data_IF_967043704820
#
_entry.id   IF_967043704820
#
_cell.length_a   1.000
_cell.length_b   1.000
_cell.length_c   1.000
_cell.angle_alpha   90.00
_cell.angle_beta   90.00
_cell.angle_gamma   90.00
#
_symmetry.space_group_name_H-M   'P 1'
#
loop_
_entity.id
_entity.type
_entity.pdbx_description
1 polymer ?
#
# COMPACT_ATOMS: atom_id res chain seq x y z
N UNK A 1 0.56 25.61 -28.89
CA UNK A 1 0.16 24.30 -28.60
C UNK A 1 1.05 23.98 -27.39
N UNK A 2 1.06 24.90 -26.39
CA UNK A 2 1.99 24.60 -25.15
C UNK A 2 0.73 23.39 -24.21
N UNK A 3 1.08 22.61 -24.46
CA UNK A 3 0.42 21.51 -23.15
C UNK A 3 1.44 22.16 -21.89
N UNK A 4 0.63 22.52 -20.99
CA UNK A 4 0.42 22.72 -19.47
C UNK A 4 0.35 21.60 -18.78
N UNK A 5 0.97 20.41 -18.75
CA UNK A 5 1.00 19.60 -18.33
C UNK A 5 0.97 20.36 -16.24
N UNK A 6 -0.40 20.05 -15.54
CA UNK A 6 -0.28 20.72 -14.63
C UNK A 6 -0.01 18.79 -13.67
N UNK A 7 1.01 19.04 -13.91
CA UNK A 7 1.21 17.37 -12.47
C UNK A 7 0.99 17.64 -11.33
N UNK A 8 0.31 18.40 -10.64
CA UNK A 8 -0.17 18.51 -9.32
C UNK A 8 1.02 17.59 -8.95
N UNK A 9 2.13 17.98 -7.66
CA UNK A 9 2.88 17.35 -7.00
C UNK A 9 2.09 15.53 -6.27
N UNK A 10 1.93 14.83 -6.55
CA UNK A 10 1.33 13.95 -5.70
C UNK A 10 2.13 13.69 -4.66
N UNK A 11 1.96 14.36 -3.53
CA UNK A 11 2.75 13.87 -2.30
C UNK A 11 3.02 12.31 -2.19
N UNK A 12 4.10 11.54 -2.59
CA UNK A 12 3.89 10.36 -2.53
C UNK A 12 4.24 9.83 -0.92
N UNK A 13 3.57 9.01 -0.43
CA UNK A 13 3.94 8.35 0.60
C UNK A 13 5.30 8.70 1.44
N UNK A 14 6.27 8.27 0.42
CA UNK A 14 7.73 8.29 0.85
C UNK A 14 8.28 10.10 0.89
N UNK A 15 7.88 10.45 0.64
CA UNK A 15 7.96 12.16 0.49
C UNK A 15 7.46 12.34 2.16
N UNK A 16 6.15 11.94 2.23
CA UNK A 16 5.70 11.92 3.92
C UNK A 16 7.10 11.62 4.52
N UNK A 17 7.16 10.48 4.85
CA UNK A 17 8.10 9.72 5.67
C UNK A 17 9.51 10.59 5.66
N UNK A 18 9.85 11.02 4.80
CA UNK A 18 10.65 12.01 4.90
C UNK A 18 10.79 12.62 5.44
N UNK A 19 9.89 13.61 5.05
CA UNK A 19 10.03 14.92 5.59
C UNK A 19 9.47 15.03 7.11
N UNK A 20 8.91 13.92 7.78
CA UNK A 20 8.72 13.48 8.93
C UNK A 20 10.10 13.22 9.98
N UNK A 21 10.48 12.20 9.20
CA UNK A 21 11.66 11.36 9.40
C UNK A 21 13.18 12.19 9.75
N UNK A 22 13.33 13.48 8.80
CA UNK A 22 14.45 13.32 8.34
C UNK A 22 15.36 12.71 7.70
N UNK A 23 15.01 11.33 6.95
CA UNK A 23 15.90 10.13 7.40
C UNK A 23 16.09 9.85 6.05
N UNK A 24 15.00 9.20 5.28
CA UNK A 24 15.16 8.75 4.16
C UNK A 24 13.43 8.17 3.51
N UNK A 25 13.14 8.38 2.09
CA UNK A 25 12.65 8.10 1.81
C UNK A 25 11.88 6.85 1.76
N UNK A 26 12.96 5.45 1.48
CA UNK A 26 12.92 4.12 1.91
C UNK A 26 12.28 3.88 3.32
N UNK A 27 11.10 3.35 3.32
CA UNK A 27 10.49 2.19 4.22
C UNK A 27 10.96 1.72 5.10
N UNK A 28 12.28 0.91 4.20
CA UNK A 28 13.03 -0.13 5.09
C UNK A 28 14.29 0.92 5.66
N UNK A 29 14.68 1.57 5.45
CA UNK A 29 15.68 2.69 6.24
C UNK A 29 14.85 3.38 7.37
N UNK A 30 13.32 3.36 7.26
CA UNK A 30 12.49 4.03 7.91
C UNK A 30 12.48 3.25 9.48
N UNK A 31 12.08 1.94 8.67
CA UNK A 31 11.90 1.00 9.98
C UNK A 31 12.76 0.20 10.86
N UNK A 32 14.38 0.01 10.08
CA UNK A 32 15.26 0.10 10.74
C UNK A 32 15.64 1.41 12.05
N UNK A 33 15.74 2.54 11.65
CA UNK A 33 15.89 3.76 12.23
C UNK A 33 14.44 3.62 13.73
N UNK A 34 13.47 3.39 13.35
CA UNK A 34 12.91 3.08 14.20
C UNK A 34 13.03 1.60 15.34
N UNK A 35 12.90 0.51 14.53
CA UNK A 35 14.17 -0.64 15.51
C UNK A 35 15.05 0.07 16.28
N UNK A 36 15.57 0.94 16.15
CA UNK A 36 17.06 1.41 16.47
C UNK A 36 16.89 2.53 17.61
N UNK A 37 15.46 2.41 18.00
CA UNK A 37 14.89 3.53 18.49
C UNK A 37 14.41 4.98 18.27
N UNK A 38 14.95 5.42 17.16
CA UNK A 38 14.79 6.26 16.60
C UNK A 38 13.14 7.64 16.55
N UNK A 39 12.76 7.97 17.16
CA UNK A 39 11.44 8.73 17.66
C UNK A 39 10.65 9.25 16.57
N UNK A 40 11.71 9.98 15.63
CA UNK A 40 11.08 10.61 14.80
C UNK A 40 11.06 9.50 13.42
N UNK A 41 11.88 8.45 13.30
CA UNK A 41 11.19 7.74 12.28
C UNK A 41 10.04 6.41 12.95
N UNK A 42 9.68 6.55 14.35
CA UNK A 42 8.46 5.94 14.73
C UNK A 42 7.39 6.84 14.77
N UNK A 43 7.70 8.13 14.70
CA UNK A 43 6.19 9.23 14.65
C UNK A 43 6.10 9.07 13.16
N UNK A 44 6.85 9.06 12.05
CA UNK A 44 6.40 8.54 10.87
C UNK A 44 5.97 7.55 10.00
N UNK A 45 6.31 6.62 11.08
CA UNK A 45 5.59 5.17 11.04
C UNK A 45 3.96 5.68 10.99
N UNK A 46 3.78 5.66 12.33
CA UNK A 46 2.53 6.23 13.10
C UNK A 46 1.81 6.87 12.00
N UNK A 47 2.02 7.97 11.21
CA UNK A 47 1.30 9.35 11.28
C UNK A 47 1.01 8.01 9.48
N UNK A 48 2.16 7.79 9.30
CA UNK A 48 1.83 6.98 7.56
C UNK A 48 0.78 5.82 8.23
N UNK A 49 0.68 5.03 9.20
CA UNK A 49 -0.10 4.71 9.43
C UNK A 49 -1.64 4.85 9.42
N UNK A 50 -1.87 5.84 10.43
CA UNK A 50 -2.79 6.61 10.78
C UNK A 50 -3.64 7.35 9.17
N UNK A 51 -2.47 7.61 8.90
CA UNK A 51 -3.61 8.42 7.08
C UNK A 51 -3.65 6.97 5.96
N UNK A 52 -3.16 5.91 6.39
CA UNK A 52 -3.86 4.68 5.46
C UNK A 52 -5.15 4.05 6.42
N UNK A 53 -5.32 4.20 7.81
CA UNK A 53 -6.45 3.88 8.50
C UNK A 53 -7.51 4.75 8.20
N UNK A 54 -7.33 6.54 8.32
CA UNK A 54 -8.34 7.04 7.81
C UNK A 54 -8.90 7.10 6.79
N UNK A 55 -8.05 6.49 5.09
CA UNK A 55 -8.62 6.31 4.25
C UNK A 55 -9.24 5.34 3.99
N UNK A 56 -8.55 3.82 4.48
CA UNK A 56 -9.42 2.84 5.00
C UNK A 56 -11.42 3.25 5.80
N UNK A 57 -10.79 3.58 6.96
CA UNK A 57 -12.52 4.32 7.11
C UNK A 57 -13.16 4.78 6.55
N UNK A 58 -12.87 5.74 6.06
CA UNK A 58 -13.99 6.80 5.14
C UNK A 58 -14.40 6.36 3.78
N UNK A 59 -13.55 5.10 3.09
CA UNK A 59 -13.97 4.38 2.33
C UNK A 59 -15.35 3.61 2.59
N UNK A 60 -14.76 2.79 3.78
CA UNK A 60 -15.61 1.43 4.63
C UNK A 60 -17.18 2.64 4.85
N UNK A 61 -16.87 3.75 5.11
CA UNK A 61 -18.36 4.26 5.58
C UNK A 61 -18.58 4.48 4.28
N UNK A 62 -18.78 5.10 3.28
CA UNK A 62 -19.22 5.95 1.94
C UNK A 62 -19.72 4.11 1.33
N UNK A 63 -18.97 3.11 1.58
CA UNK A 63 -19.52 1.69 0.75
C UNK A 63 -20.34 1.25 1.55
N UNK A 64 -20.63 2.25 2.95
CA UNK A 64 -21.70 0.98 3.66
C UNK A 64 -21.13 -0.47 4.33
N UNK A 65 -20.06 -0.50 3.85
CA UNK A 65 -18.74 -1.47 4.58
C UNK A 65 -18.12 -1.72 3.50
N UNK A 66 -17.30 -3.32 3.88
CA UNK A 66 -15.71 -3.31 3.11
C UNK A 66 -16.11 -5.53 3.21
N UNK A 67 -15.71 -5.49 2.29
CA UNK A 67 -15.64 -7.26 2.23
C UNK A 67 -13.77 -7.73 2.08
N UNK A 68 -13.05 -6.56 1.15
CA UNK A 68 -11.68 -6.89 1.46
C UNK A 68 -11.09 -5.95 1.36
N UNK A 69 -10.11 -5.76 1.98
CA UNK A 69 -9.07 -4.91 1.56
C UNK A 69 -7.67 -5.28 0.77
N UNK A 70 -7.19 -4.37 -0.22
CA UNK A 70 -5.87 -5.09 -0.87
C UNK A 70 -4.82 -4.35 -0.49
N UNK A 71 -3.72 -4.91 -0.25
CA UNK A 71 -2.34 -4.41 -0.52
C UNK A 71 -1.74 -4.41 -1.73
N UNK A 72 -1.10 -3.48 -2.24
CA UNK A 72 -0.68 -3.55 -3.60
C UNK A 72 0.40 -2.34 -3.53
N UNK A 73 1.36 -2.47 -4.68
CA UNK A 73 2.63 -1.46 -5.25
C UNK A 73 3.05 -1.31 -3.66
N UNK A 74 4.63 -1.24 -4.51
CA UNK A 74 5.99 -1.01 -3.46
C UNK A 74 5.47 -1.81 -1.87
N UNK A 75 5.48 -0.53 -1.04
CA UNK A 75 5.40 -1.10 0.63
C UNK A 75 4.32 -2.04 0.62
N UNK A 76 2.93 -2.09 -0.11
CA UNK A 76 2.03 -2.30 0.17
C UNK A 76 2.03 -4.10 -0.11
N UNK A 77 2.84 -4.14 -0.95
CA UNK A 77 3.53 -5.81 -1.49
C UNK A 77 4.49 -6.30 -1.04
N UNK A 78 5.04 -5.41 -0.43
CA UNK A 78 6.57 -5.90 0.13
C UNK A 78 6.79 -5.67 1.23
N UNK A 79 6.05 -5.37 2.34
CA UNK A 79 6.30 -5.03 3.42
C UNK A 79 5.28 -5.70 4.75
N UNK A 80 5.76 -6.70 5.15
CA UNK A 80 5.01 -7.33 6.51
C UNK A 80 5.05 -6.58 7.14
N UNK A 81 5.59 -5.57 7.78
CA UNK A 81 5.71 -4.97 9.27
C UNK A 81 4.78 -3.59 8.99
N UNK A 82 4.63 -3.25 7.66
CA UNK A 82 3.04 -2.02 7.68
C UNK A 82 2.56 -2.56 7.23
N UNK A 83 2.23 -3.96 6.60
CA UNK A 83 1.26 -4.38 6.76
C UNK A 83 0.22 -4.38 8.07
N UNK A 84 1.07 -5.19 8.60
CA UNK A 84 0.99 -5.74 10.37
C UNK A 84 0.82 -4.11 11.16
N UNK A 85 1.52 -3.30 10.89
CA UNK A 85 0.80 -1.51 11.57
C UNK A 85 -0.25 -1.70 11.26
N UNK A 86 -0.63 -1.82 10.26
CA UNK A 86 -2.01 -1.52 9.62
C UNK A 86 -3.13 -2.00 10.23
N UNK A 87 -3.36 -3.70 9.58
CA UNK A 87 -3.75 -4.18 10.17
C UNK A 87 -4.34 -4.29 11.47
N UNK A 88 -3.63 -4.79 12.28
CA UNK A 88 -3.92 -4.60 13.75
C UNK A 88 -4.70 -3.51 14.67
N UNK A 89 -4.79 -2.50 13.75
CA UNK A 89 -5.85 -1.35 13.92
C UNK A 89 -7.15 -1.49 13.35
N UNK A 90 -7.18 -2.64 12.24
CA UNK A 90 -8.33 -2.64 11.83
C UNK A 90 -9.35 -3.97 12.58
N UNK A 91 -9.21 -4.25 14.05
CA UNK A 91 -9.94 -5.20 14.37
C UNK A 91 -11.50 -5.02 14.76
N UNK A 92 -11.44 -3.91 14.76
CA UNK A 92 -13.11 -3.52 14.89
C UNK A 92 -13.84 -3.70 13.63
N UNK A 93 -13.10 -3.84 12.43
CA UNK A 93 -14.02 -4.53 11.28
C UNK A 93 -13.91 -5.92 11.15
N UNK A 94 -13.55 -6.43 12.14
CA UNK A 94 -13.60 -8.24 12.44
C UNK A 94 -12.35 -8.74 11.51
N UNK A 95 -11.53 -7.95 11.10
CA UNK A 95 -10.23 -8.70 10.66
C UNK A 95 -9.21 -9.26 11.54
N UNK A 96 -9.07 -10.44 10.94
CA UNK A 96 -7.79 -11.15 11.96
C UNK A 96 -6.53 -11.44 10.87
N UNK A 97 -5.74 -11.10 11.13
CA UNK A 97 -4.47 -11.03 10.67
C UNK A 97 -3.81 -12.12 10.50
N UNK A 98 -3.23 -13.36 10.00
CA UNK A 98 -2.13 -14.82 9.54
C UNK A 98 -1.01 -14.14 10.05
N UNK A 99 -0.19 -14.29 10.55
CA UNK A 99 1.09 -13.70 11.05
C UNK A 99 1.92 -14.17 10.04
N UNK A 100 2.00 -15.23 9.64
CA UNK A 100 2.73 -16.26 8.91
C UNK A 100 2.65 -16.07 7.36
N UNK A 101 1.08 -16.22 6.70
CA UNK A 101 0.62 -15.40 5.38
C UNK A 101 1.46 -14.04 5.24
N UNK A 102 1.39 -13.12 6.69
CA UNK A 102 1.33 -11.54 6.39
C UNK A 102 3.28 -12.22 5.60
N UNK A 103 3.75 -12.71 5.83
CA UNK A 103 5.71 -13.12 6.05
C UNK A 103 5.80 -12.64 4.28
N UNK A 104 4.60 -12.78 2.92
CA UNK A 104 4.40 -13.02 1.78
C UNK A 104 5.20 -11.54 1.51
N UNK A 105 6.27 -11.79 0.43
CA UNK A 105 6.55 -10.47 -0.57
C UNK A 105 6.54 -10.61 -2.00
N UNK A 106 6.35 -9.62 -2.84
CA UNK A 106 6.29 -10.30 -4.39
C UNK A 106 4.97 -10.80 -4.74
N UNK A 107 4.24 -11.60 -3.95
CA UNK A 107 3.25 -12.82 -4.48
C UNK A 107 1.58 -12.48 -4.03
N UNK A 108 1.15 -13.08 -5.12
CA UNK A 108 -0.62 -13.05 -4.36
C UNK A 108 -0.65 -14.00 -3.30
N UNK A 109 -1.24 -13.26 -1.79
CA UNK A 109 -1.76 -13.97 -0.82
C UNK A 109 -2.82 -13.56 -0.03
N UNK A 110 -3.38 -14.45 0.51
CA UNK A 110 -4.53 -14.07 1.46
C UNK A 110 -4.03 -13.68 2.70
N UNK A 111 -3.79 -12.62 3.50
CA UNK A 111 -3.06 -12.90 4.81
C UNK A 111 -3.95 -12.58 5.92
N UNK A 112 -5.44 -12.67 5.65
CA UNK A 112 -6.19 -12.43 6.67
C UNK A 112 -6.31 -13.89 7.30
N UNK A 113 -7.27 -14.49 8.15
CA UNK A 113 -7.34 -15.43 8.69
C UNK A 113 -8.59 -16.61 8.15
N UNK A 114 -8.79 -17.53 8.12
CA UNK A 114 -10.29 -18.22 7.40
C UNK A 114 -11.47 -17.34 8.11
N UNK A 115 -11.34 -17.35 9.03
CA UNK A 115 -12.81 -16.66 10.32
C UNK A 115 -12.61 -15.24 10.18
N UNK A 116 -12.01 -14.73 9.74
CA UNK A 116 -11.79 -13.09 9.17
C UNK A 116 -13.08 -12.92 8.67
N UNK A 117 -13.76 -11.83 9.13
CA UNK A 117 -15.25 -11.20 8.56
C UNK A 117 -14.31 -10.07 6.96
N UNK A 118 -13.72 -9.83 7.26
CA UNK A 118 -12.70 -8.97 6.16
C UNK A 118 -11.65 -9.72 5.43
N UNK A 119 -11.78 -9.84 4.41
CA UNK A 119 -10.30 -10.63 3.21
C UNK A 119 -9.35 -9.35 3.66
N UNK A 120 -8.06 -10.02 4.10
CA UNK A 120 -6.78 -8.65 3.89
C UNK A 120 -5.90 -9.86 2.64
N UNK A 121 -5.84 -8.90 1.23
CA UNK A 121 -4.55 -9.61 0.70
C UNK A 121 -3.88 -8.92 0.12
N UNK A 122 -2.63 -9.28 -0.30
CA UNK A 122 -1.07 -8.53 -0.71
C UNK A 122 -1.42 -9.81 -2.27
N UNK A 123 -0.92 -8.48 -2.96
CA UNK A 123 -1.50 -8.57 -4.77
C UNK A 123 -0.35 -7.79 -5.19
N UNK A 124 0.43 -8.57 -5.89
CA UNK A 124 2.02 -7.67 -6.26
C UNK A 124 1.25 -6.87 -7.90
N UNK A 125 0.96 -6.00 -7.93
CA UNK A 125 1.15 -4.47 -9.04
C UNK A 125 2.04 -5.13 -10.59
N UNK A 126 1.47 -5.87 -11.90
CA UNK A 126 1.81 -6.20 -12.74
C UNK A 126 1.80 -5.16 -13.59
N UNK A 127 2.57 -3.83 -13.42
CA UNK A 127 2.69 -3.20 -14.25
C UNK A 127 3.05 -3.12 -16.19
N UNK A 128 4.12 -3.87 -15.69
CA UNK A 128 4.55 -4.04 -17.00
C UNK A 128 3.44 -5.09 -17.93
N UNK A 129 2.27 -6.11 -17.30
CA UNK A 129 2.20 -6.76 -18.26
C UNK A 129 1.16 -5.52 -18.65
N UNK A 130 0.47 -4.85 -18.14
CA UNK A 130 -0.76 -4.15 -18.38
C UNK A 130 0.28 -2.94 -19.38
N UNK A 131 1.00 -2.91 -19.49
CA UNK A 131 1.66 -1.53 -20.28
C UNK A 131 1.72 -2.43 -21.74
N UNK A 132 2.40 -3.76 -21.85
CA UNK A 132 2.41 -5.02 -22.78
C UNK A 132 0.88 -5.06 -23.46
N UNK A 133 -0.05 -5.54 -22.85
CA UNK A 133 -1.51 -6.02 -22.97
C UNK A 133 -1.70 -4.61 -23.70
N UNK A 134 -1.78 -3.03 -22.96
CA UNK A 134 -1.94 -1.93 -23.91
C UNK A 134 -1.62 -0.96 -25.16
N UNK A 135 -0.28 -2.11 -24.96
CA UNK A 135 0.46 -1.55 -26.34
C UNK A 135 0.18 -2.47 -27.39
N UNK A 136 -0.36 -3.83 -26.98
CA UNK A 136 -0.77 -4.81 -28.05
C UNK A 136 -2.18 -4.42 -28.40
N UNK A 137 -2.78 -4.09 -27.94
CA UNK A 137 -4.43 -3.47 -28.19
C UNK A 137 -4.40 -2.19 -29.07
N UNK A 138 -3.71 -1.12 -28.72
CA UNK A 138 -3.09 0.17 -29.43
C UNK A 138 -2.23 -0.57 -30.93
N UNK A 139 -2.15 -1.42 -31.01
CA UNK A 139 -1.13 -1.91 -32.06
C UNK A 139 -1.93 -2.66 -33.22
N UNK A 140 -2.94 -3.57 -32.61
CA UNK A 140 -3.68 -4.39 -33.44
C UNK A 140 -5.22 -3.53 -33.60
N UNK A 141 -5.51 -2.76 -32.80
CA UNK A 141 -6.66 -1.73 -33.55
C UNK A 141 -5.91 -0.45 -34.70
N UNK A 142 -4.74 0.01 -34.74
CA UNK A 142 -4.34 0.35 -35.48
C UNK A 142 -4.01 0.32 -36.48
N UNK A 143 -3.99 -1.22 -37.30
CA UNK A 143 -2.74 -2.05 -38.26
C UNK A 143 -1.45 -1.45 -37.91
N UNK A 144 -0.76 -1.27 -36.98
CA UNK A 144 0.76 -0.72 -37.20
C UNK A 144 1.63 -1.67 -36.98
N UNK A 145 2.29 -2.34 -37.83
CA UNK A 145 2.77 -3.21 -38.39
C UNK A 145 4.43 -2.89 -38.17
#
# INVERSE_FOLDING_TARGET
STHLGHSFPTRRSSDLVLGISGISSDFRDILKAAAEGNERAELALNIFKNKVIQYIGAYTAVMGGVDAIIFTAGVGENSEPIRKRIVSELGFLGIKLDEEKNKVMGETETISTEDSKVKVLAIPTNEELMIARDTKEIVEKNNIK
#
